data_IF_972015426046
#
_entry.id   IF_972015426046
#
_cell.length_a   1.000
_cell.length_b   1.000
_cell.length_c   1.000
_cell.angle_alpha   90.00
_cell.angle_beta   90.00
_cell.angle_gamma   90.00
#
_symmetry.space_group_name_H-M   'P 1'
#
loop_
_entity.id
_entity.type
_entity.pdbx_description
1 polymer ?
#
# COMPACT_ATOMS: atom_id res chain seq x y z
N UNK A 1 0.27 2.40 -29.30
CA UNK A 1 -0.39 1.03 -28.20
C UNK A 1 -0.80 -0.15 -28.79
N UNK A 2 0.12 -0.80 -30.48
CA UNK A 2 0.11 -1.90 -30.50
C UNK A 2 1.45 -2.60 -30.16
N UNK A 3 2.67 -1.55 -30.44
CA UNK A 3 4.13 -1.73 -29.63
C UNK A 3 4.31 -2.61 -28.30
N UNK A 4 2.85 -2.40 -27.49
CA UNK A 4 3.54 -2.95 -26.09
C UNK A 4 2.64 -4.67 -26.27
N UNK A 5 2.30 -4.77 -27.04
CA UNK A 5 2.09 -6.32 -27.17
C UNK A 5 2.85 -7.30 -27.44
N UNK A 6 3.60 -6.90 -28.43
CA UNK A 6 4.59 -7.08 -28.56
C UNK A 6 6.36 -8.11 -27.86
N UNK A 7 6.38 -6.95 -26.86
CA UNK A 7 7.13 -7.56 -25.66
C UNK A 7 6.02 -8.27 -24.78
N UNK A 8 4.90 -8.37 -24.82
CA UNK A 8 4.70 -10.05 -24.03
C UNK A 8 5.17 -11.09 -24.20
N UNK A 9 6.08 -10.81 -25.32
CA UNK A 9 6.31 -12.67 -26.16
C UNK A 9 7.25 -12.67 -25.70
N UNK A 10 8.41 -12.06 -25.16
CA UNK A 10 9.69 -12.28 -24.82
C UNK A 10 9.59 -12.55 -23.19
N UNK A 11 9.45 -13.99 -23.43
CA UNK A 11 9.63 -14.88 -21.92
C UNK A 11 8.46 -14.20 -20.96
N UNK A 12 7.99 -14.81 -19.98
CA UNK A 12 7.02 -14.36 -19.19
C UNK A 12 8.14 -14.04 -17.99
N UNK A 13 8.19 -12.63 -17.81
CA UNK A 13 8.14 -11.68 -16.43
C UNK A 13 8.05 -12.69 -15.64
N UNK A 14 8.98 -13.59 -14.71
CA UNK A 14 8.76 -14.03 -13.63
C UNK A 14 7.49 -13.36 -12.76
N UNK A 15 6.84 -14.48 -12.24
CA UNK A 15 6.23 -13.90 -10.89
C UNK A 15 6.45 -12.70 -9.78
N UNK A 16 7.32 -13.00 -9.37
CA UNK A 16 8.60 -12.19 -8.71
C UNK A 16 8.53 -10.77 -9.28
N UNK A 17 9.29 -10.72 -11.15
CA UNK A 17 9.54 -9.85 -11.69
C UNK A 17 8.56 -8.39 -12.29
N UNK A 18 6.94 -9.26 -12.17
CA UNK A 18 5.72 -9.08 -11.99
C UNK A 18 5.48 -7.96 -11.20
N UNK A 19 5.47 -8.77 -9.92
CA UNK A 19 5.17 -8.50 -8.43
C UNK A 19 5.79 -6.87 -8.52
N UNK A 20 7.55 -7.24 -8.50
CA UNK A 20 8.37 -5.92 -8.29
C UNK A 20 7.56 -4.94 -9.22
N UNK A 21 7.41 -5.11 -10.46
CA UNK A 21 6.93 -3.78 -11.37
C UNK A 21 5.78 -3.34 -10.65
N UNK A 22 4.99 -3.84 -10.50
CA UNK A 22 3.61 -3.34 -9.69
C UNK A 22 4.39 -2.29 -8.35
N UNK A 23 4.85 -3.26 -7.51
CA UNK A 23 4.94 -2.35 -6.22
C UNK A 23 5.84 -1.25 -6.78
N UNK A 24 7.01 -0.93 -7.93
CA UNK A 24 7.28 0.21 -8.24
C UNK A 24 6.54 1.06 -8.95
N UNK A 25 5.44 0.64 -9.94
CA UNK A 25 4.79 1.74 -10.28
C UNK A 25 3.61 2.24 -8.87
N UNK A 26 3.38 1.66 -8.30
CA UNK A 26 2.50 1.66 -7.02
C UNK A 26 3.28 3.07 -6.46
N UNK A 27 4.45 3.02 -5.74
CA UNK A 27 5.39 3.82 -5.11
C UNK A 27 5.97 4.95 -6.41
N UNK A 28 5.69 4.91 -7.61
CA UNK A 28 5.94 6.16 -8.44
C UNK A 28 4.87 6.91 -8.18
N UNK A 29 3.22 6.47 -7.68
CA UNK A 29 2.52 7.09 -8.24
C UNK A 29 1.72 7.87 -6.67
N UNK A 30 2.69 7.30 -5.55
CA UNK A 30 2.35 7.82 -4.30
C UNK A 30 3.19 8.72 -4.13
N UNK A 31 4.80 8.86 -4.64
CA UNK A 31 5.59 9.75 -5.06
C UNK A 31 5.48 11.03 -5.91
N UNK A 32 4.61 11.35 -6.60
CA UNK A 32 3.81 11.98 -7.74
C UNK A 32 2.56 12.81 -6.59
N UNK A 33 2.04 11.99 -5.72
CA UNK A 33 1.31 12.97 -4.71
C UNK A 33 0.44 13.58 -5.32
N UNK A 34 -0.46 13.49 -6.68
CA UNK A 34 -1.81 13.89 -6.92
C UNK A 34 -2.97 12.66 -6.71
N UNK A 35 -3.69 13.35 -6.10
CA UNK A 35 -4.82 12.76 -5.70
C UNK A 35 -5.50 11.24 -6.25
N UNK A 36 -5.56 11.95 -7.56
CA UNK A 36 -6.27 11.36 -8.84
C UNK A 36 -5.54 9.66 -8.80
N UNK A 37 -4.00 9.91 -8.32
CA UNK A 37 -2.24 8.58 -8.68
C UNK A 37 -2.91 7.72 -7.70
N UNK A 38 -3.35 8.38 -6.50
CA UNK A 38 -3.77 7.06 -5.47
C UNK A 38 -4.56 5.97 -5.98
N UNK A 39 -5.87 6.27 -6.64
CA UNK A 39 -6.52 4.91 -7.25
C UNK A 39 -5.58 4.26 -7.73
N UNK A 40 -4.54 4.95 -8.78
CA UNK A 40 -3.80 3.79 -9.93
C UNK A 40 -2.58 3.06 -8.92
N UNK A 41 -2.10 3.70 -7.99
CA UNK A 41 -1.44 3.08 -6.96
C UNK A 41 -1.88 1.48 -6.33
N UNK A 42 -3.23 2.07 -5.66
CA UNK A 42 -3.79 1.00 -5.36
C UNK A 42 -4.16 -0.05 -6.05
N UNK A 43 -4.34 0.39 -7.51
CA UNK A 43 -4.58 -0.55 -8.30
C UNK A 43 -3.35 -1.66 -8.28
N UNK A 44 -2.15 -0.56 -8.56
CA UNK A 44 -0.37 -1.43 -8.44
C UNK A 44 -0.44 -2.60 -7.65
N UNK A 45 -0.79 -1.57 -6.37
CA UNK A 45 -0.46 -3.18 -5.63
C UNK A 45 -1.36 -4.06 -5.22
N UNK A 46 -2.94 -3.77 -5.69
CA UNK A 46 -3.79 -4.89 -6.20
C UNK A 46 -3.25 -5.70 -6.72
N UNK A 47 -2.63 -5.90 -7.87
CA UNK A 47 -2.08 -6.67 -8.92
C UNK A 47 -0.68 -7.33 -8.51
N UNK A 48 0.15 -6.72 -7.22
CA UNK A 48 1.59 -6.96 -6.75
C UNK A 48 0.59 -8.24 -5.63
N UNK A 49 -0.28 -7.80 -5.10
CA UNK A 49 -0.81 -8.50 -4.19
C UNK A 49 -1.34 -9.83 -4.59
N UNK A 50 -1.88 -10.12 -5.54
CA UNK A 50 -2.69 -10.87 -6.13
C UNK A 50 -1.31 -11.84 -7.08
N UNK A 51 -0.07 -11.65 -6.94
CA UNK A 51 0.97 -12.35 -7.54
C UNK A 51 1.92 -12.47 -6.22
N UNK A 52 1.40 -12.24 -4.87
CA UNK A 52 1.95 -12.88 -3.60
C UNK A 52 1.31 -12.47 -2.51
N UNK A 53 0.15 -13.23 -2.45
CA UNK A 53 -1.00 -12.94 -1.30
C UNK A 53 0.14 -13.33 0.18
N UNK A 54 0.75 -13.28 0.09
CA UNK A 54 1.38 -13.60 1.53
C UNK A 54 2.79 -12.37 2.07
N UNK A 55 3.11 -11.89 1.08
CA UNK A 55 3.88 -10.49 1.33
C UNK A 55 2.86 -9.57 1.85
N UNK A 56 4.11 -9.01 2.54
CA UNK A 56 3.47 -7.64 3.66
C UNK A 56 3.14 -6.55 3.09
N UNK A 57 4.73 -6.31 1.88
CA UNK A 57 4.76 -4.84 1.35
C UNK A 57 3.41 -4.28 0.51
N UNK A 58 2.88 -4.74 -0.27
CA UNK A 58 1.87 -3.95 -0.55
C UNK A 58 0.47 -3.95 0.39
N UNK A 59 0.33 -4.51 1.58
CA UNK A 59 -0.43 -3.96 2.34
C UNK A 59 0.37 -2.38 3.66
N UNK A 60 1.44 -2.43 3.07
CA UNK A 60 2.25 -1.30 4.04
C UNK A 60 1.86 -0.11 2.84
N UNK A 61 1.92 -0.54 1.68
CA UNK A 61 1.91 0.66 0.52
C UNK A 61 0.38 1.01 0.77
N UNK A 62 -0.40 0.27 0.49
CA UNK A 62 -1.75 0.51 -0.05
C UNK A 62 -2.12 1.26 1.89
N UNK A 63 -1.47 1.12 2.66
CA UNK A 63 -1.97 1.88 3.85
C UNK A 63 -1.52 3.27 3.87
N UNK A 64 -0.13 3.73 3.46
CA UNK A 64 0.42 4.99 3.60
C UNK A 64 -0.36 5.69 2.61
N UNK A 65 -1.18 5.09 1.37
CA UNK A 65 -2.16 5.54 0.08
C UNK A 65 -3.37 6.14 1.04
N UNK A 66 -4.07 5.71 2.22
CA UNK A 66 -5.02 5.80 2.15
C UNK A 66 -4.80 6.59 3.41
N UNK A 67 -3.27 6.78 4.06
CA UNK A 67 -3.42 8.33 4.74
C UNK A 67 -3.16 8.97 4.16
N UNK A 68 -2.78 9.43 2.88
CA UNK A 68 -2.47 10.53 2.18
C UNK A 68 -4.14 10.85 1.69
N UNK A 69 -4.43 9.93 0.92
CA UNK A 69 -6.15 9.82 0.38
C UNK A 69 -7.42 10.52 1.58
N UNK A 70 -7.04 10.29 2.56
CA UNK A 70 -7.92 10.67 3.24
C UNK A 70 -7.60 11.17 5.04
N UNK A 71 -7.41 12.45 5.19
CA UNK A 71 -6.53 13.08 6.60
C UNK A 71 -7.15 12.67 7.89
N UNK A 72 -9.06 12.10 7.85
CA UNK A 72 -9.62 11.79 8.78
C UNK A 72 -10.17 10.60 8.73
N UNK A 73 -9.27 10.06 7.80
CA UNK A 73 -9.56 8.09 7.75
C UNK A 73 -8.46 7.42 9.03
N UNK A 74 -8.89 7.12 9.36
CA UNK A 74 -7.73 6.41 10.46
C UNK A 74 -7.84 5.15 10.40
N UNK A 75 -9.07 4.30 10.43
CA UNK A 75 -9.75 2.97 10.09
C UNK A 75 -8.71 2.46 9.43
N UNK A 76 -8.89 2.56 7.80
CA UNK A 76 -8.58 2.30 6.48
C UNK A 76 -6.81 1.78 6.62
N UNK A 77 -5.90 2.54 7.02
CA UNK A 77 -4.79 3.01 7.32
C UNK A 77 -4.21 1.29 7.91
N UNK A 78 -4.81 1.73 9.34
CA UNK A 78 -4.38 1.48 10.49
C UNK A 78 -4.64 -0.79 10.20
N UNK A 79 -5.55 -0.61 9.26
CA UNK A 79 -6.45 -1.76 8.90
C UNK A 79 -5.42 -2.63 8.27
N UNK A 80 -5.15 -1.95 7.20
CA UNK A 80 -3.75 -2.39 5.83
C UNK A 80 -2.24 -2.26 6.57
N UNK A 81 -2.02 -1.61 7.84
CA UNK A 81 -0.85 -1.72 8.29
C UNK A 81 -0.84 -3.32 9.15
N UNK A 82 -1.71 -3.76 9.68
CA UNK A 82 -2.67 -4.64 10.58
C UNK A 82 -2.18 -5.99 9.72
N UNK A 83 -2.77 -5.67 8.78
CA UNK A 83 -2.73 -7.03 7.63
C UNK A 83 -1.23 -6.95 7.72
N UNK A 84 -0.11 -5.88 7.20
CA UNK A 84 0.92 -6.20 6.90
C UNK A 84 1.81 -6.60 8.14
N UNK A 85 1.39 -6.58 9.28
CA UNK A 85 2.03 -7.35 10.45
C UNK A 85 1.70 -8.37 10.34
N UNK A 86 0.41 -9.19 10.69
CA UNK A 86 -0.32 -10.15 10.36
C UNK A 86 0.17 -11.67 9.11
N UNK A 87 0.92 -11.23 8.10
CA UNK A 87 1.34 -11.68 7.20
C UNK A 87 2.91 -11.60 7.82
N UNK A 88 3.42 -10.63 7.95
CA UNK A 88 5.04 -10.80 8.36
C UNK A 88 5.60 -10.03 9.40
N UNK A 89 5.17 -10.45 10.94
CA UNK A 89 5.10 -9.77 12.60
C UNK A 89 6.47 -9.36 12.37
N UNK A 90 7.89 -10.22 11.53
CA UNK A 90 9.26 -9.57 12.45
C UNK A 90 9.69 -9.55 10.53
N UNK A 91 9.08 -9.03 9.65
CA UNK A 91 9.26 -8.26 8.46
C UNK A 91 10.02 -6.87 7.94
N UNK A 92 10.57 -6.82 7.08
CA UNK A 92 11.30 -5.49 6.71
C UNK A 92 9.76 -4.63 7.19
N UNK A 93 9.11 -4.59 7.00
CA UNK A 93 7.91 -3.26 7.58
C UNK A 93 6.90 -3.25 8.90
N UNK A 94 8.00 -4.77 9.83
CA UNK A 94 6.77 -4.71 10.93
C UNK A 94 7.17 -3.45 12.22
N UNK A 95 7.96 -2.62 12.13
CA UNK A 95 8.27 -2.05 13.00
C UNK A 95 8.05 -0.55 12.30
N UNK A 96 8.24 -0.13 11.09
CA UNK A 96 7.26 0.53 10.69
C UNK A 96 5.65 1.15 10.99
N UNK A 97 5.08 -0.44 10.67
CA UNK A 97 3.47 -0.59 10.65
C UNK A 97 3.40 -0.76 12.07
N UNK A 98 4.00 -1.03 13.07
CA UNK A 98 4.08 -0.47 14.68
C UNK A 98 3.59 0.62 14.75
N UNK A 99 4.95 1.18 14.54
CA UNK A 99 5.06 2.84 14.60
C UNK A 99 3.66 3.88 14.01
N UNK A 100 3.47 3.47 12.76
CA UNK A 100 2.38 4.18 12.38
C UNK A 100 1.16 3.65 12.81
N UNK A 101 0.72 2.70 13.23
CA UNK A 101 -0.40 2.28 13.79
C UNK A 101 -0.58 3.06 15.04
N UNK A 102 0.22 2.78 16.03
CA UNK A 102 0.33 3.96 17.60
C UNK A 102 0.25 5.01 17.36
N UNK A 103 0.83 5.90 15.77
CA UNK A 103 0.60 7.44 15.89
C UNK A 103 -0.60 7.60 15.38
N UNK A 104 -1.23 6.92 14.52
CA UNK A 104 -2.75 6.81 13.26
C UNK A 104 -3.93 6.66 15.02
N UNK A 105 -3.64 5.67 15.44
CA UNK A 105 -4.53 5.43 16.97
C UNK A 105 -4.83 6.50 17.65
N UNK A 106 -3.31 7.44 18.24
CA UNK A 106 -3.30 8.34 19.29
C UNK A 106 -4.19 9.63 19.00
N UNK A 107 -3.85 9.62 17.28
CA UNK A 107 -4.12 10.42 16.55
C UNK A 107 -5.99 10.78 16.52
N UNK A 108 -6.15 9.76 16.12
CA UNK A 108 -7.85 8.99 16.11
C UNK A 108 -8.20 9.57 17.64
N UNK A 109 -7.55 9.20 18.48
CA UNK A 109 -7.91 9.08 19.78
C UNK A 109 -8.17 10.60 20.36
N UNK A 110 -7.42 11.68 20.19
CA UNK A 110 -7.35 12.73 20.08
C UNK A 110 -8.00 13.55 19.44
N UNK A 111 -8.56 13.44 18.05
CA UNK A 111 -9.28 13.61 17.47
C UNK A 111 -10.92 13.26 18.14
N UNK A 112 -10.83 12.31 18.60
CA UNK A 112 -12.41 11.77 19.30
C UNK A 112 -12.73 12.47 20.39
N UNK A 113 -11.89 12.71 21.02
CA UNK A 113 -11.87 13.82 22.31
C UNK A 113 -12.43 15.00 22.40
N UNK A 114 -11.20 16.06 21.12
CA UNK A 114 -11.38 17.36 20.38
C UNK A 114 -12.76 17.67 20.09
N UNK A 115 -13.34 16.64 19.14
CA UNK A 115 -14.53 16.74 18.42
C UNK A 115 -15.74 16.28 19.39
N UNK A 116 -15.47 15.64 20.67
CA UNK A 116 -16.52 15.74 21.39
C UNK A 116 -17.27 13.92 21.16
N UNK A 117 -17.22 13.24 20.44
CA UNK A 117 -17.29 11.66 20.19
C UNK A 117 -17.16 10.76 21.17
#
# INVERSE_FOLDING_TARGET
IEKFSELIKLKPYSKEARYKLHIAKGRLYIRRGKKKLYWQALLEFGEAMALKPDSAEPHYYMAIVYEKQDSNDYDTPISEYKKALELEPGGKFAELCKSKIKKLSATKEKMRKFWGK
#
